data_IF_106701808835
#
_entry.id   IF_106701808835
#
_cell.length_a   1.000
_cell.length_b   1.000
_cell.length_c   1.000
_cell.angle_alpha   90.00
_cell.angle_beta   90.00
_cell.angle_gamma   90.00
#
_symmetry.space_group_name_H-M   'P 1'
#
loop_
_entity.id
_entity.type
_entity.pdbx_description
1 polymer ?
#
# COMPACT_ATOMS: atom_id res chain seq x y z
N UNK A 1 -11.43 19.11 3.29
CA UNK A 1 -11.33 17.46 2.48
C UNK A 1 -10.98 16.60 3.57
N UNK A 2 -11.73 15.58 3.19
CA UNK A 2 -11.45 14.39 4.23
C UNK A 2 -9.80 13.30 4.24
N UNK A 3 -9.71 13.01 5.06
CA UNK A 3 -8.39 11.87 5.48
C UNK A 3 -9.19 10.89 4.82
N UNK A 4 -7.84 10.19 4.57
CA UNK A 4 -7.92 8.50 4.05
C UNK A 4 -6.95 7.38 4.57
N UNK A 5 -7.09 6.52 5.17
CA UNK A 5 -5.54 5.87 5.31
C UNK A 5 -5.71 4.61 3.79
N UNK A 6 -4.89 4.82 3.62
CA UNK A 6 -4.42 3.46 2.72
C UNK A 6 -3.44 2.41 3.27
N UNK A 7 -3.64 1.89 2.88
CA UNK A 7 -3.10 0.38 3.36
C UNK A 7 -2.98 -0.75 2.18
N UNK A 8 -1.55 -1.51 2.61
CA UNK A 8 -0.95 -2.46 1.51
C UNK A 8 -0.37 -3.33 2.16
N UNK A 9 -1.05 -4.68 2.23
CA UNK A 9 0.22 -5.79 3.17
C UNK A 9 0.56 -6.69 1.92
N UNK A 10 1.68 -7.25 2.13
CA UNK A 10 2.57 -7.59 0.85
C UNK A 10 3.23 -8.48 1.55
N UNK A 11 3.44 -9.98 1.11
CA UNK A 11 4.01 -11.25 1.68
C UNK A 11 4.90 -11.37 0.57
N UNK A 12 6.12 -10.96 0.60
CA UNK A 12 7.63 -11.10 -0.17
C UNK A 12 7.97 -12.50 0.37
N UNK A 13 8.02 -12.93 1.29
CA UNK A 13 8.48 -14.32 1.86
C UNK A 13 9.08 -14.90 0.69
N UNK A 14 10.21 -15.51 0.64
CA UNK A 14 10.24 -16.55 -0.01
C UNK A 14 10.12 -18.05 -0.88
N UNK A 15 9.54 -18.55 0.35
CA UNK A 15 8.19 -19.25 0.52
C UNK A 15 7.10 -19.02 1.01
N UNK A 16 6.50 -17.53 0.92
CA UNK A 16 5.24 -17.07 1.33
C UNK A 16 4.06 -16.95 0.23
N UNK A 17 2.85 -16.75 0.34
CA UNK A 17 1.56 -16.92 -0.46
C UNK A 17 2.02 -15.83 -1.73
N UNK A 18 2.82 -14.76 -1.73
CA UNK A 18 3.05 -14.15 -2.40
C UNK A 18 1.92 -12.76 -3.03
N UNK A 19 1.26 -13.09 -1.97
CA UNK A 19 -0.05 -11.79 -1.80
C UNK A 19 0.10 -10.44 -1.55
N UNK A 20 -0.39 -9.35 -1.96
CA UNK A 20 -0.66 -8.00 -2.41
C UNK A 20 -2.02 -7.99 -1.83
N UNK A 21 -2.12 -7.48 -0.82
CA UNK A 21 -3.62 -7.06 -0.20
C UNK A 21 -3.64 -5.61 0.09
N UNK A 22 -5.49 -5.13 -0.24
CA UNK A 22 -5.67 -3.50 -0.69
C UNK A 22 -6.73 -3.38 0.66
N UNK A 23 -6.36 -2.32 1.44
CA UNK A 23 -7.31 -1.63 2.22
C UNK A 23 -7.29 0.04 2.51
N UNK A 24 -8.00 0.14 2.52
CA UNK A 24 -8.86 1.45 3.07
C UNK A 24 -9.42 2.15 4.60
N UNK A 25 -9.60 3.13 4.92
CA UNK A 25 -9.86 3.19 6.53
C UNK A 25 -10.07 5.18 6.21
N UNK A 26 -11.55 5.35 6.70
CA UNK A 26 -11.78 6.97 6.88
C UNK A 26 -11.55 7.51 7.98
N UNK A 27 -11.79 6.64 9.52
CA UNK A 27 -11.64 6.99 10.53
C UNK A 27 -10.44 6.24 11.15
N UNK A 28 -9.27 5.82 10.36
CA UNK A 28 -7.52 5.31 10.87
C UNK A 28 -7.99 4.14 11.43
N UNK A 29 -9.16 3.71 12.24
CA UNK A 29 -8.99 2.51 12.80
C UNK A 29 -9.58 1.22 12.38
N UNK A 30 -10.80 1.36 11.30
CA UNK A 30 -11.28 0.45 10.98
C UNK A 30 -11.02 0.12 9.23
N UNK A 31 -10.42 -0.97 8.98
CA UNK A 31 -9.72 -1.04 7.75
C UNK A 31 -10.46 -2.24 6.66
N UNK A 32 -11.17 -1.71 5.70
CA UNK A 32 -11.97 -2.45 4.50
C UNK A 32 -11.21 -2.67 3.76
N UNK A 33 -10.97 -4.29 3.08
CA UNK A 33 -10.74 -4.35 2.00
C UNK A 33 -11.37 -4.02 0.64
N UNK A 34 -10.39 -3.72 -0.18
CA UNK A 34 -10.42 -3.17 -1.80
C UNK A 34 -10.03 -4.06 -2.93
N UNK A 35 -10.71 -4.36 -3.41
CA UNK A 35 -10.70 -5.79 -4.04
C UNK A 35 -10.13 -6.59 -4.11
N UNK A 36 -9.79 -7.83 -4.78
CA UNK A 36 -9.06 -9.18 -4.64
C UNK A 36 -7.39 -8.91 -4.15
N UNK A 37 -6.74 -10.11 -3.70
CA UNK A 37 -5.27 -10.23 -3.97
C UNK A 37 -4.45 -9.80 -5.08
N UNK A 38 -3.50 -9.35 -4.86
CA UNK A 38 -2.41 -9.44 -6.35
C UNK A 38 -1.71 -10.38 -6.03
N UNK A 39 -1.15 -11.13 -6.53
CA UNK A 39 -0.32 -12.14 -6.93
C UNK A 39 1.23 -11.73 -7.42
N UNK A 40 2.02 -11.27 -6.54
CA UNK A 40 3.25 -11.07 -6.92
C UNK A 40 4.43 -11.97 -7.70
N UNK A 41 4.97 -11.60 -9.22
CA UNK A 41 5.30 -11.97 -10.07
C UNK A 41 7.21 -12.43 -9.16
N UNK A 42 7.45 -13.53 -10.03
CA UNK A 42 9.33 -13.66 -9.89
C UNK A 42 9.89 -13.32 -10.69
N UNK A 43 9.69 -12.80 -12.05
CA UNK A 43 10.25 -12.41 -12.90
C UNK A 43 11.19 -11.86 -12.60
N UNK A 44 12.64 -11.73 -13.44
CA UNK A 44 13.50 -11.29 -12.54
C UNK A 44 14.48 -10.21 -13.56
N UNK A 45 13.85 -9.97 -14.93
CA UNK A 45 14.68 -8.86 -15.98
C UNK A 45 14.45 -7.65 -15.35
N UNK A 46 13.50 -7.43 -14.57
CA UNK A 46 13.49 -6.13 -13.94
C UNK A 46 14.46 -5.71 -12.77
N UNK A 47 14.57 -6.79 -12.26
CA UNK A 47 15.78 -6.88 -10.93
C UNK A 47 15.43 -6.57 -9.84
N UNK A 48 14.49 -5.20 -9.56
CA UNK A 48 14.21 -4.60 -8.70
C UNK A 48 12.60 -5.70 -8.50
N UNK A 49 13.16 -5.52 -6.55
CA UNK A 49 11.96 -6.63 -6.04
C UNK A 49 10.79 -5.41 -5.89
N UNK A 50 9.44 -5.58 -5.29
CA UNK A 50 8.21 -4.69 -5.37
C UNK A 50 8.87 -3.96 -4.17
N UNK A 51 8.14 -2.71 -4.32
CA UNK A 51 8.00 -1.30 -3.57
C UNK A 51 6.84 -0.82 -3.24
N UNK A 52 6.87 -0.11 -2.05
CA UNK A 52 5.66 0.70 -2.18
C UNK A 52 6.01 2.02 -2.44
N UNK A 53 4.59 2.51 -3.45
CA UNK A 53 4.80 3.76 -3.89
C UNK A 53 2.74 4.52 -3.84
N UNK A 54 4.03 5.86 -3.92
CA UNK A 54 2.45 6.59 -3.39
C UNK A 54 2.17 7.69 -5.21
N UNK A 55 1.45 7.80 -5.64
CA UNK A 55 1.28 8.77 -7.31
C UNK A 55 0.39 9.34 -7.04
N UNK A 56 -0.07 10.47 -7.66
CA UNK A 56 -0.33 11.37 -7.96
C UNK A 56 -0.42 11.93 -9.66
N UNK A 57 -1.60 11.94 -10.62
CA UNK A 57 -1.19 12.37 -11.57
C UNK A 57 -2.26 12.78 -12.50
N UNK A 58 -2.41 13.29 -13.23
CA UNK A 58 -3.59 14.08 -14.11
C UNK A 58 -3.85 13.21 -15.36
N UNK A 59 -5.19 12.70 -15.54
CA UNK A 59 -5.60 12.27 -17.12
C UNK A 59 -6.30 13.48 -18.05
N UNK A 60 -6.73 14.40 -17.33
CA UNK A 60 -7.36 15.42 -18.29
C UNK A 60 -7.03 16.85 -17.72
N UNK A 61 -6.50 17.14 -16.71
CA UNK A 61 -5.92 18.65 -16.76
C UNK A 61 -4.91 18.89 -15.39
N UNK A 62 -4.03 19.24 -15.06
CA UNK A 62 -2.85 19.77 -14.40
C UNK A 62 -3.85 20.63 -12.93
N UNK A 63 -3.28 20.74 -12.29
CA UNK A 63 -3.51 22.00 -11.41
C UNK A 63 -3.93 21.10 -9.74
N UNK A 64 -4.54 19.86 -9.88
CA UNK A 64 -4.52 19.32 -8.57
C UNK A 64 -3.11 18.62 -7.65
N UNK A 65 -3.39 18.45 -6.50
CA UNK A 65 -3.02 17.77 -5.60
C UNK A 65 -3.08 17.76 -4.09
N UNK A 66 -2.45 16.93 -3.83
CA UNK A 66 -2.63 15.95 -2.59
C UNK A 66 -1.80 16.02 -1.71
N UNK A 67 -1.97 16.15 -0.46
CA UNK A 67 -1.08 15.91 0.86
C UNK A 67 -1.05 14.93 1.46
N UNK A 68 0.37 14.39 1.67
CA UNK A 68 0.50 12.97 1.75
C UNK A 68 1.12 13.55 3.46
N UNK A 69 0.73 13.10 4.55
CA UNK A 69 1.29 13.79 6.13
C UNK A 69 2.34 12.85 6.30
N UNK A 70 1.68 11.09 6.14
CA UNK A 70 2.73 10.06 6.94
C UNK A 70 2.56 9.08 6.38
N UNK A 71 3.53 8.76 5.69
CA UNK A 71 3.93 6.92 5.48
C UNK A 71 4.49 6.21 6.46
N UNK A 72 3.87 5.05 7.00
CA UNK A 72 4.44 4.46 8.08
C UNK A 72 4.17 2.56 8.04
N UNK A 73 5.56 1.95 7.81
CA UNK A 73 5.98 1.11 7.38
C UNK A 73 5.62 0.26 8.88
N UNK A 74 5.12 -1.04 8.62
CA UNK A 74 5.04 -1.97 9.82
C UNK A 74 5.86 -3.49 9.04
N UNK A 75 6.47 -3.62 9.72
CA UNK A 75 7.13 -5.36 9.36
C UNK A 75 6.08 -6.35 9.17
N UNK A 76 4.73 -6.38 9.47
CA UNK A 76 3.45 -7.04 9.69
C UNK A 76 3.73 -8.03 10.57
N UNK A 77 4.24 -8.13 11.68
CA UNK A 77 4.56 -9.05 13.08
C UNK A 77 3.68 -8.68 13.95
N UNK A 78 2.81 -7.81 13.81
CA UNK A 78 1.56 -7.69 14.18
C UNK A 78 2.00 -6.42 15.49
N UNK A 79 3.15 -5.91 15.65
CA UNK A 79 3.50 -5.29 16.51
C UNK A 79 3.25 -3.37 16.02
N UNK A 80 2.23 -3.06 16.39
CA UNK A 80 1.91 -1.42 16.34
C UNK A 80 3.02 -0.48 16.70
N UNK A 81 3.32 0.28 16.33
CA UNK A 81 4.61 1.02 16.47
C UNK A 81 3.96 2.06 17.71
N UNK A 82 4.63 1.94 18.70
CA UNK A 82 3.58 2.92 19.32
C UNK A 82 4.62 4.28 19.19
N UNK A 83 4.03 5.06 18.79
CA UNK A 83 4.75 6.50 18.93
C UNK A 83 4.63 7.19 20.12
#
# INVERSE_FOLDING_TARGET
GGLIWLRVTADIQPGGTKQATFHYSTDGTNFSSIGSGFTMGASWEFFMGYRFGIFNYATSALGGYVTVPLFQLDSGTGITPTV
#
